data_IF_449928858350
#
_entry.id   IF_449928858350
#
_cell.length_a   1.000
_cell.length_b   1.000
_cell.length_c   1.000
_cell.angle_alpha   90.00
_cell.angle_beta   90.00
_cell.angle_gamma   90.00
#
_symmetry.space_group_name_H-M   'P 1'
#
loop_
_entity.id
_entity.type
_entity.pdbx_description
1 polymer ?
#
# COMPACT_ATOMS: atom_id res chain seq x y z
N UNK A 1 -28.62 -28.90 -0.30
CA UNK A 1 -28.44 -27.49 -0.41
C UNK A 1 -26.91 -27.60 -1.65
N UNK A 2 -26.43 -27.18 -2.42
CA UNK A 2 -24.87 -27.56 -2.91
C UNK A 2 -24.21 -26.76 -2.27
N UNK A 3 -22.93 -26.88 -2.23
CA UNK A 3 -21.76 -26.51 -1.35
C UNK A 3 -21.70 -24.96 -2.39
N UNK A 4 -21.70 -25.73 -3.35
CA UNK A 4 -21.41 -24.08 -4.71
C UNK A 4 -21.86 -22.99 -4.23
N UNK A 5 -23.40 -23.38 -3.88
CA UNK A 5 -24.21 -21.94 -3.37
C UNK A 5 -23.84 -20.87 -2.48
N UNK A 6 -23.51 -21.61 -0.64
CA UNK A 6 -22.79 -21.03 -0.30
C UNK A 6 -21.49 -20.57 -0.63
N UNK A 7 -20.55 -20.91 -1.43
CA UNK A 7 -19.38 -20.22 -1.43
C UNK A 7 -19.46 -19.29 -2.82
N UNK A 8 -20.41 -18.98 -3.35
CA UNK A 8 -20.99 -18.06 -4.67
C UNK A 8 -21.52 -16.51 -3.31
N UNK A 9 -22.15 -17.05 -2.49
CA UNK A 9 -22.73 -15.80 -1.71
C UNK A 9 -22.03 -15.49 -0.66
N UNK A 10 -20.82 -15.96 -0.14
CA UNK A 10 -19.34 -15.47 0.27
C UNK A 10 -18.99 -14.91 -0.47
N UNK A 11 -18.23 -15.23 -1.42
CA UNK A 11 -17.58 -14.37 -2.50
C UNK A 11 -17.97 -13.07 -2.63
N UNK A 12 -19.39 -12.87 -3.14
CA UNK A 12 -19.98 -11.92 -3.28
C UNK A 12 -20.21 -11.35 -2.06
N UNK A 13 -19.99 -11.27 -0.79
CA UNK A 13 -20.31 -10.58 0.28
C UNK A 13 -19.10 -10.30 0.72
N UNK A 14 -18.25 -10.75 0.46
CA UNK A 14 -16.34 -9.97 0.45
C UNK A 14 -15.85 -9.33 -0.94
N UNK A 15 -16.41 -9.45 -1.63
CA UNK A 15 -16.67 -9.09 -3.06
C UNK A 15 -16.67 -7.23 -2.52
N UNK A 16 -18.55 -7.02 -1.81
CA UNK A 16 -18.75 -6.24 -1.52
C UNK A 16 -18.24 -5.10 -0.60
N UNK A 17 -18.14 -6.11 0.43
CA UNK A 17 -17.23 -5.92 1.79
C UNK A 17 -15.76 -5.04 1.29
N UNK A 18 -14.71 -5.37 0.39
CA UNK A 18 -13.57 -4.29 -0.06
C UNK A 18 -14.32 -3.75 -0.90
N UNK A 19 -15.02 -3.26 -1.80
CA UNK A 19 -15.35 -2.10 -2.55
C UNK A 19 -16.00 -1.01 -1.56
N UNK A 20 -16.20 -1.12 -0.42
CA UNK A 20 -16.87 -0.51 0.13
C UNK A 20 -15.62 -0.12 1.06
N UNK A 21 -15.28 -0.94 1.91
CA UNK A 21 -14.08 -0.59 2.40
C UNK A 21 -12.42 0.38 1.86
N UNK A 22 -12.57 -0.23 0.41
CA UNK A 22 -12.03 1.10 -0.60
C UNK A 22 -12.14 2.39 -0.97
N UNK A 23 -13.55 2.08 -1.29
CA UNK A 23 -14.39 3.87 -1.29
C UNK A 23 -14.64 4.32 -0.10
N UNK A 24 -14.16 4.20 1.19
CA UNK A 24 -13.98 4.96 2.51
C UNK A 24 -12.44 5.03 2.73
N UNK A 25 -11.75 4.07 2.14
CA UNK A 25 -10.38 4.19 1.94
C UNK A 25 -10.11 5.83 1.65
N UNK A 26 -10.77 5.92 0.51
CA UNK A 26 -10.78 7.04 -0.48
C UNK A 26 -11.53 8.37 -0.08
N UNK A 27 -12.23 7.83 1.02
CA UNK A 27 -13.13 9.32 2.02
C UNK A 27 -12.56 9.65 2.83
N UNK A 28 -12.30 10.86 2.81
CA UNK A 28 -11.57 11.69 4.28
C UNK A 28 -12.26 11.66 5.18
N UNK A 29 -11.17 11.44 6.18
CA UNK A 29 -12.33 11.39 7.53
C UNK A 29 -12.68 10.31 7.95
N UNK A 30 -12.80 9.10 7.09
CA UNK A 30 -13.76 8.18 7.92
C UNK A 30 -13.50 7.91 8.79
N UNK A 31 -14.77 7.15 9.62
CA UNK A 31 -14.39 6.24 10.84
C UNK A 31 -13.60 5.15 10.81
N UNK A 32 -12.74 4.32 11.52
CA UNK A 32 -12.05 3.13 11.05
C UNK A 32 -12.44 2.45 12.65
N UNK A 33 -14.02 1.47 12.81
CA UNK A 33 -13.82 0.81 14.03
C UNK A 33 -12.99 -0.32 13.93
N UNK A 34 -12.29 -1.11 12.74
CA UNK A 34 -11.35 -2.26 12.65
C UNK A 34 -10.35 -1.52 12.06
N UNK A 35 -9.02 -1.70 13.21
CA UNK A 35 -8.27 -1.52 12.75
C UNK A 35 -7.31 -2.33 11.33
N UNK A 36 -7.29 -3.40 11.21
CA UNK A 36 -6.91 -4.46 10.38
C UNK A 36 -7.61 -4.03 8.75
N UNK A 37 -8.87 -3.51 9.01
CA UNK A 37 -9.41 -3.40 7.45
C UNK A 37 -8.33 -1.72 7.17
N UNK A 38 -8.09 -0.97 7.96
CA UNK A 38 -7.42 0.52 7.47
C UNK A 38 -6.14 -0.13 6.97
N UNK A 39 -5.50 -1.20 8.17
CA UNK A 39 -3.91 -1.67 7.56
C UNK A 39 -4.17 -2.49 6.64
N UNK A 40 -4.95 -3.27 6.07
CA UNK A 40 -4.94 -3.82 4.85
C UNK A 40 -4.89 -2.83 3.41
N UNK A 41 -5.88 -1.80 3.66
CA UNK A 41 -5.72 -0.61 2.93
C UNK A 41 -4.52 -0.01 2.57
N UNK A 42 -3.93 0.29 3.55
CA UNK A 42 -2.63 1.27 3.94
C UNK A 42 -1.21 -0.15 2.86
N UNK A 43 -1.63 -1.12 3.42
CA UNK A 43 -0.63 -2.43 2.75
C UNK A 43 -0.90 -2.01 1.62
N UNK A 44 -1.91 -2.19 0.63
CA UNK A 44 -1.51 -2.55 -0.46
C UNK A 44 -1.90 -1.28 -1.42
N UNK A 45 -2.04 0.00 -0.91
CA UNK A 45 -1.99 1.52 -1.28
C UNK A 45 -0.32 1.63 -1.12
N UNK A 46 0.53 0.98 0.03
CA UNK A 46 2.08 1.34 -0.29
C UNK A 46 2.55 0.48 -1.05
N UNK A 47 2.00 -0.95 -1.28
CA UNK A 47 2.68 -2.00 -2.16
C UNK A 47 2.23 -1.34 -4.02
N UNK A 48 1.21 -1.02 -4.41
CA UNK A 48 0.48 -0.14 -5.77
C UNK A 48 1.63 0.99 -5.66
N UNK A 49 1.85 1.86 -4.54
CA UNK A 49 2.89 3.13 -4.79
C UNK A 49 4.56 2.57 -4.94
N UNK A 50 4.64 1.39 -4.28
CA UNK A 50 5.83 1.04 -4.47
C UNK A 50 6.37 0.22 -6.14
N UNK A 51 5.24 -0.42 -6.37
CA UNK A 51 5.14 -0.56 -7.78
C UNK A 51 5.53 0.24 -8.98
N UNK A 52 5.06 1.42 -8.72
CA UNK A 52 4.90 2.40 -9.30
C UNK A 52 6.24 3.48 -9.21
N UNK A 53 6.52 3.85 -7.99
CA UNK A 53 7.57 4.24 -8.14
C UNK A 53 8.90 3.22 -8.76
N UNK A 54 9.02 1.98 -8.33
CA UNK A 54 9.89 1.12 -8.73
C UNK A 54 10.31 1.01 -10.65
N UNK A 55 8.98 1.20 -11.03
CA UNK A 55 8.68 1.16 -12.41
C UNK A 55 9.14 2.34 -13.33
N UNK A 56 8.50 3.66 -12.52
CA UNK A 56 9.14 5.04 -12.97
C UNK A 56 10.67 5.13 -12.59
N UNK A 57 11.68 4.92 -11.56
CA UNK A 57 12.64 5.08 -11.61
C UNK A 57 13.25 3.87 -12.22
N UNK A 58 12.79 2.44 -12.98
CA UNK A 58 13.35 1.45 -13.77
C UNK A 58 13.77 1.83 -15.11
N UNK A 59 13.20 2.87 -15.73
CA UNK A 59 13.23 3.99 -16.82
C UNK A 59 13.98 4.96 -16.72
N UNK A 60 13.80 5.76 -15.69
CA UNK A 60 15.35 6.69 -15.10
C UNK A 60 16.45 5.82 -14.60
N UNK A 61 17.10 5.97 -15.44
CA UNK A 61 18.81 5.64 -14.79
C UNK A 61 19.45 6.23 -13.48
N UNK A 62 18.32 5.81 -12.58
CA UNK A 62 19.07 6.74 -10.82
C UNK A 62 19.44 5.29 -10.37
N UNK A 63 21.01 5.17 -9.93
CA UNK A 63 21.77 4.55 -9.46
C UNK A 63 21.92 4.34 -8.25
N UNK A 64 22.22 2.98 -7.65
CA UNK A 64 22.52 2.92 -5.95
C UNK A 64 21.50 3.31 -4.72
N UNK A 65 22.63 4.05 -4.07
CA UNK A 65 21.65 4.29 -2.43
C UNK A 65 20.71 5.35 -2.86
N UNK A 66 20.77 6.60 -3.50
CA UNK A 66 20.06 7.30 -3.75
C UNK A 66 18.55 7.08 -4.16
N UNK A 67 18.42 5.73 -4.46
CA UNK A 67 17.12 5.71 -5.96
C UNK A 67 16.25 4.90 -3.78
N UNK A 68 16.85 4.09 -3.25
CA UNK A 68 16.60 3.37 -2.19
C UNK A 68 16.26 4.64 -1.12
N UNK A 69 16.78 5.64 -0.91
CA UNK A 69 16.46 6.83 0.36
C UNK A 69 15.57 7.90 -0.41
N UNK A 70 15.29 7.82 -1.46
CA UNK A 70 14.66 8.24 -2.08
C UNK A 70 13.18 7.86 -2.07
N UNK A 71 12.84 6.81 -2.40
CA UNK A 71 11.70 5.74 -2.23
C UNK A 71 11.64 5.61 -0.42
N UNK A 72 12.37 5.59 0.34
CA UNK A 72 12.32 5.12 1.74
C UNK A 72 11.62 6.63 2.17
N UNK A 73 12.07 7.87 1.90
CA UNK A 73 11.37 9.06 2.16
C UNK A 73 10.01 9.48 1.73
N UNK A 74 10.09 9.26 0.49
CA UNK A 74 8.45 9.16 -0.25
C UNK A 74 7.80 8.49 0.40
N UNK A 75 8.12 6.86 0.38
CA UNK A 75 6.93 6.00 0.96
C UNK A 75 6.71 6.17 2.54
N UNK A 76 8.05 6.69 3.43
CA UNK A 76 7.17 7.21 4.76
C UNK A 76 6.17 8.48 4.73
N UNK A 77 6.80 9.16 3.77
CA UNK A 77 6.03 10.66 3.97
C UNK A 77 4.44 10.43 3.28
N UNK A 78 4.54 9.95 1.75
CA UNK A 78 2.77 9.62 1.87
C UNK A 78 2.46 8.87 2.87
N UNK A 79 2.61 7.73 3.04
CA UNK A 79 2.08 7.07 4.49
C UNK A 79 1.88 7.89 5.64
N UNK A 80 2.61 9.19 6.43
CA UNK A 80 2.24 9.92 7.05
C UNK A 80 1.20 10.71 6.90
N UNK A 81 1.38 11.53 5.20
CA UNK A 81 0.36 12.27 5.16
C UNK A 81 -0.72 11.34 4.78
N UNK A 82 -1.16 10.03 4.46
CA UNK A 82 -2.41 9.71 4.93
C UNK A 82 -3.27 9.64 5.28
N UNK A 83 -2.51 9.13 6.84
CA UNK A 83 -2.86 8.81 8.30
C UNK A 83 -3.25 10.16 8.86
N UNK A 84 -2.53 10.74 8.58
CA UNK A 84 -2.64 11.87 9.51
C UNK A 84 -3.63 13.00 9.06
N UNK A 85 -3.01 13.93 7.68
CA UNK A 85 -4.03 14.73 6.90
C UNK A 85 -5.32 13.88 6.32
N UNK A 86 -5.25 12.94 5.09
CA UNK A 86 -6.21 12.27 4.73
C UNK A 86 -7.68 11.93 5.49
N UNK A 87 -6.60 11.14 6.20
CA UNK A 87 -7.67 10.40 7.36
C UNK A 87 -7.90 10.62 8.55
N UNK A 88 -6.89 12.22 9.24
CA UNK A 88 -7.27 12.43 10.20
C UNK A 88 -7.21 11.73 11.57
N UNK A 89 -6.74 10.60 11.33
CA UNK A 89 -7.02 9.61 12.81
C UNK A 89 -6.06 9.72 13.67
N UNK A 90 -6.41 9.95 14.91
CA UNK A 90 -5.38 10.05 16.33
C UNK A 90 -4.24 9.02 16.16
N UNK A 91 -3.06 9.70 15.64
CA UNK A 91 -1.84 8.27 15.98
C UNK A 91 -2.29 7.49 16.94
N UNK A 92 -2.23 7.37 18.31
CA UNK A 92 -2.78 6.45 19.15
C UNK A 92 -3.18 5.92 19.26
N UNK A 93 -4.49 6.05 18.45
CA UNK A 93 -5.97 4.86 18.33
C UNK A 93 -5.28 3.81 17.34
N UNK A 94 -4.40 4.35 16.41
CA UNK A 94 -3.74 3.23 15.55
C UNK A 94 -2.75 2.23 16.12
N UNK A 95 -2.23 2.34 17.26
CA UNK A 95 -1.35 2.14 17.87
C UNK A 95 0.12 2.98 17.37
N UNK A 96 -0.17 3.66 17.39
CA UNK A 96 0.99 4.76 17.15
C UNK A 96 1.96 4.81 15.84
N UNK A 97 2.44 5.94 15.46
CA UNK A 97 3.12 6.54 14.18
C UNK A 97 3.85 5.45 13.61
N UNK A 98 4.64 4.75 14.50
CA UNK A 98 5.59 2.95 14.53
C UNK A 98 4.96 1.89 14.16
N UNK A 99 4.46 1.30 14.25
CA UNK A 99 3.54 0.09 14.18
C UNK A 99 2.81 0.57 12.31
N UNK A 100 1.82 1.62 12.09
CA UNK A 100 1.57 2.09 11.01
C UNK A 100 2.72 2.15 9.70
N UNK A 101 3.99 2.65 10.36
CA UNK A 101 5.05 2.35 9.16
C UNK A 101 5.83 0.94 9.06
N UNK A 102 5.89 0.83 9.87
CA UNK A 102 6.38 -0.96 9.78
C UNK A 102 5.22 -1.63 8.98
N UNK A 103 4.09 -1.58 9.20
CA UNK A 103 3.52 -2.31 8.46
C UNK A 103 3.07 -2.29 6.98
N UNK A 104 3.59 -3.29 6.31
CA UNK A 104 3.89 -3.15 4.96
C UNK A 104 5.32 -2.74 4.43
N UNK A 105 5.94 -2.48 5.21
CA UNK A 105 7.29 -1.71 4.87
C UNK A 105 7.88 -2.88 4.15
N UNK A 106 8.42 -3.83 5.05
CA UNK A 106 9.25 -4.33 4.51
C UNK A 106 8.45 -5.43 3.07
N UNK A 107 7.46 -5.86 2.89
CA UNK A 107 7.06 -5.90 1.45
C UNK A 107 6.44 -5.19 0.24
N UNK A 108 6.35 -4.12 0.62
CA UNK A 108 6.41 -3.08 -0.02
C UNK A 108 7.93 -2.73 -0.81
N UNK A 109 8.43 -2.41 0.13
CA UNK A 109 10.31 -1.98 -0.09
C UNK A 109 11.27 -3.52 -0.92
N UNK A 110 10.23 -4.95 -0.86
CA UNK A 110 11.07 -5.85 -1.60
C UNK A 110 10.56 -5.74 -3.08
N UNK A 111 9.41 -5.37 -3.31
CA UNK A 111 8.32 -5.19 -4.40
C UNK A 111 8.69 -3.50 -4.88
N UNK A 112 9.23 -2.56 -4.74
CA UNK A 112 9.84 -1.74 -4.92
C UNK A 112 11.38 -2.24 -5.92
N UNK A 113 12.08 -2.85 -5.23
CA UNK A 113 13.58 -3.53 -5.52
C UNK A 113 13.36 -4.46 -6.67
N UNK A 114 12.47 -5.57 -6.67
CA UNK A 114 12.09 -5.96 -7.74
C UNK A 114 11.55 -5.60 -9.18
N UNK A 115 10.30 -4.09 -9.10
CA UNK A 115 10.58 -3.69 -10.03
C UNK A 115 11.12 -2.59 -10.62
N UNK A 116 11.79 -2.29 -9.70
CA UNK A 116 13.03 -1.20 -10.33
C UNK A 116 14.22 -2.03 -11.04
N UNK A 117 14.87 -2.75 -10.32
CA UNK A 117 16.01 -3.77 -11.17
C UNK A 117 15.45 -4.63 -12.13
N UNK A 118 14.12 -4.79 -12.28
CA UNK A 118 13.67 -5.48 -13.34
C UNK A 118 13.05 -4.74 -14.71
N UNK A 119 12.78 -3.52 -14.33
CA UNK A 119 12.16 -2.40 -15.25
C UNK A 119 13.87 -1.68 -16.04
N UNK A 120 14.54 -1.56 -14.63
CA UNK A 120 16.23 -1.18 -15.24
C UNK A 120 17.06 -2.51 -16.17
N UNK A 121 16.31 -3.38 -15.93
CA UNK A 121 17.34 -4.22 -15.94
C UNK A 121 16.93 -4.37 -17.93
N UNK A 122 15.48 -4.49 -17.59
CA UNK A 122 15.25 -4.48 -19.09
C UNK A 122 15.12 -3.61 -20.13
N UNK A 123 14.95 -2.07 -19.84
CA UNK A 123 15.10 -1.25 -20.47
C UNK A 123 16.36 -0.91 -20.72
N UNK A 124 17.83 -0.67 -20.16
CA UNK A 124 19.02 -0.55 -19.97
C UNK A 124 20.14 -2.11 -20.28
N UNK A 125 19.19 -2.85 -20.69
CA UNK A 125 19.74 -4.40 -21.35
C UNK A 125 20.32 -4.00 -22.88
N UNK A 126 21.99 -3.40 -23.33
CA UNK A 126 22.37 -3.65 -24.53
C UNK A 126 23.44 -4.51 -24.36
#
# INVERSE_FOLDING_TARGET
MSPKKSSQIQANSESVHWKNTLAKALVSGSEWPDKDELLDVLYWGRQLLALMIGIFWGFIPLHGFLAIVLYIIISTAVGQLYATNFQKVDEDSLGGFWELAKEGFGSAFATFMVSWIGVYSASHFN
#
